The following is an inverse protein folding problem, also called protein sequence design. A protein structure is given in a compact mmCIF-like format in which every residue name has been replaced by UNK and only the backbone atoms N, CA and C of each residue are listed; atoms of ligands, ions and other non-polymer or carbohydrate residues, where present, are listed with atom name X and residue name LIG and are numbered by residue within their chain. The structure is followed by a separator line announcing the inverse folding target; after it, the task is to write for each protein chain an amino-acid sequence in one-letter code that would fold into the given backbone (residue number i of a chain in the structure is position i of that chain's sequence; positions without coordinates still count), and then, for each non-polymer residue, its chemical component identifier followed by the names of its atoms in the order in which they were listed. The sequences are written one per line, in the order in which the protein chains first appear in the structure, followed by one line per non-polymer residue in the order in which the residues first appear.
data_IF_321832994202
#
_entry.id   IF_321832994202
#
_cell.length_a   1.000
_cell.length_b   1.000
_cell.length_c   1.000
_cell.angle_alpha   90.00
_cell.angle_beta   90.00
_cell.angle_gamma   90.00
#
_symmetry.space_group_name_H-M   'P 1'
#
loop_
_entity.id
_entity.type
_entity.pdbx_description
1 polymer ?
#
# COMPACT_ATOMS: atom_id res chain seq x y z
N UNK A 1 52.31 7.71 -45.95
CA UNK A 1 52.36 6.90 -44.09
C UNK A 1 51.04 7.46 -43.74
N UNK A 2 50.08 6.23 -43.06
CA UNK A 2 49.36 6.67 -42.33
C UNK A 2 48.24 7.67 -41.64
N UNK A 3 47.24 7.79 -41.35
CA UNK A 3 45.94 6.10 -41.22
C UNK A 3 44.50 7.01 -41.90
N UNK A 4 43.97 6.37 -42.08
CA UNK A 4 42.28 5.78 -41.79
C UNK A 4 42.25 5.86 -40.74
N UNK A 5 41.06 5.75 -39.94
CA UNK A 5 40.69 5.65 -38.58
C UNK A 5 39.81 6.84 -38.11
N UNK A 6 38.74 7.20 -37.42
CA UNK A 6 37.19 7.01 -37.21
C UNK A 6 36.21 7.97 -37.12
N UNK A 7 35.53 7.01 -38.77
CA UNK A 7 34.36 7.80 -38.79
C UNK A 7 33.07 6.55 -38.27
N UNK A 8 33.68 5.48 -37.95
CA UNK A 8 33.00 4.38 -37.32
C UNK A 8 32.20 4.18 -35.93
N UNK A 9 32.70 5.29 -34.93
CA UNK A 9 32.85 5.75 -33.99
C UNK A 9 31.32 6.84 -33.58
N UNK A 10 31.02 7.19 -34.15
CA UNK A 10 29.53 8.32 -34.35
C UNK A 10 28.22 7.41 -34.73
N UNK A 11 28.12 6.32 -35.54
CA UNK A 11 27.54 5.64 -35.81
C UNK A 11 26.74 4.70 -34.78
N UNK A 12 28.13 4.10 -34.39
CA UNK A 12 27.84 2.97 -32.80
C UNK A 12 27.48 3.56 -32.01
N UNK A 13 27.28 4.73 -31.34
CA UNK A 13 26.72 5.57 -30.20
C UNK A 13 25.23 6.07 -30.84
N UNK A 14 24.40 6.19 -31.78
CA UNK A 14 23.34 6.33 -32.33
C UNK A 14 22.67 5.19 -31.70
N UNK A 15 22.78 3.40 -32.59
CA UNK A 15 22.75 2.31 -32.57
C UNK A 15 22.15 2.30 -30.67
N UNK A 16 22.64 2.48 -30.08
CA UNK A 16 22.42 2.14 -28.32
C UNK A 16 22.02 2.44 -27.27
N UNK A 17 21.72 3.91 -28.06
CA UNK A 17 20.44 4.70 -27.12
C UNK A 17 18.77 4.75 -28.11
N UNK A 18 18.81 3.65 -29.53
CA UNK A 18 17.72 3.95 -30.40
C UNK A 18 16.76 2.62 -29.35
N UNK A 19 17.37 1.64 -28.84
CA UNK A 19 17.11 0.36 -28.35
C UNK A 19 16.06 0.64 -27.07
N UNK A 20 15.74 1.49 -26.33
CA UNK A 20 14.87 2.13 -25.36
C UNK A 20 13.67 2.99 -25.69
N UNK A 21 13.43 3.27 -26.80
CA UNK A 21 12.02 4.18 -27.72
C UNK A 21 11.49 2.41 -28.63
N UNK A 22 11.82 0.96 -28.29
CA UNK A 22 10.51 0.82 -28.99
C UNK A 22 9.13 0.75 -29.08
N UNK A 23 8.34 1.80 -29.76
CA UNK A 23 7.05 1.97 -29.85
C UNK A 23 6.09 0.79 -29.90
N UNK A 24 6.93 -0.44 -29.72
CA UNK A 24 5.76 -1.34 -28.86
C UNK A 24 4.36 -1.26 -28.25
N UNK A 25 3.62 -1.07 -28.98
CA UNK A 25 2.11 -0.84 -27.80
C UNK A 25 2.61 -1.79 -26.48
N UNK A 26 2.92 -1.69 -25.77
CA UNK A 26 3.85 -2.62 -24.13
C UNK A 26 2.81 -3.18 -23.78
N UNK A 27 2.26 -4.06 -24.64
CA UNK A 27 1.47 -5.26 -23.58
C UNK A 27 1.45 -4.95 -22.55
N UNK A 28 0.46 -4.72 -21.63
CA UNK A 28 0.44 -4.91 -19.87
C UNK A 28 -0.48 -5.89 -19.34
N UNK A 29 -0.17 -6.76 -18.39
CA UNK A 29 -0.71 -7.56 -17.69
C UNK A 29 -1.73 -7.22 -16.19
N UNK A 30 -2.92 -6.62 -16.60
CA UNK A 30 -3.80 -6.33 -15.69
C UNK A 30 -4.18 -7.79 -14.99
N UNK A 31 -4.05 -7.17 -13.42
CA UNK A 31 -4.22 -8.14 -12.39
C UNK A 31 -6.09 -7.77 -11.53
N UNK A 32 -6.43 -8.42 -11.61
CA UNK A 32 -7.94 -8.97 -11.14
C UNK A 32 -7.81 -9.11 -9.72
N UNK A 33 -8.26 -8.76 -8.54
CA UNK A 33 -8.24 -9.07 -6.66
C UNK A 33 -9.51 -8.44 -6.29
N UNK A 34 -10.14 -9.71 -5.91
CA UNK A 34 -11.46 -9.79 -5.53
C UNK A 34 -11.05 -9.71 -3.84
N UNK A 35 -11.76 -8.76 -3.50
CA UNK A 35 -11.43 -8.24 -1.71
C UNK A 35 -12.51 -7.96 -0.67
N UNK A 36 -12.62 -9.65 -0.28
CA UNK A 36 -13.95 -9.51 1.25
C UNK A 36 -12.94 -8.68 2.02
N UNK A 37 -13.71 -7.43 2.61
CA UNK A 37 -13.42 -6.67 3.56
C UNK A 37 -13.87 -7.15 5.15
N UNK A 38 -13.44 -7.74 5.77
CA UNK A 38 -14.08 -7.75 7.30
C UNK A 38 -14.15 -6.44 8.05
N UNK A 39 -14.83 -5.72 9.14
CA UNK A 39 -14.62 -5.15 9.75
C UNK A 39 -15.00 -5.21 11.06
N UNK A 40 -13.69 -4.97 11.59
CA UNK A 40 -14.42 -5.52 13.24
C UNK A 40 -15.11 -4.24 14.19
N UNK A 41 -16.18 -4.68 15.00
CA UNK A 41 -16.84 -4.13 15.72
C UNK A 41 -16.15 -2.87 16.68
N UNK A 42 -14.84 -2.98 16.64
CA UNK A 42 -13.69 -1.42 17.53
C UNK A 42 -13.92 -0.66 16.63
N UNK A 43 -14.11 -0.54 14.97
CA UNK A 43 -14.09 0.31 14.55
C UNK A 43 -14.69 1.62 14.84
N UNK A 44 -15.75 1.23 15.57
CA UNK A 44 -16.92 2.48 15.85
C UNK A 44 -16.03 3.67 16.99
N UNK A 45 -15.76 4.22 15.66
CA UNK A 45 -15.60 5.53 15.78
C UNK A 45 -14.68 6.05 14.46
N UNK A 46 -15.33 6.92 13.09
CA UNK A 46 -14.39 8.12 12.60
C UNK A 46 -15.47 7.99 11.24
N UNK A 47 -16.57 6.82 10.91
CA UNK A 47 -16.94 6.98 9.52
C UNK A 47 -18.53 6.68 9.67
N UNK A 48 -19.63 7.50 10.00
CA UNK A 48 -21.11 7.34 11.15
C UNK A 48 -21.27 6.37 10.10
N UNK A 49 -21.24 6.08 8.93
CA UNK A 49 -22.31 5.18 7.67
C UNK A 49 -21.38 4.79 7.19
N UNK A 50 -22.03 3.66 6.14
CA UNK A 50 -21.86 2.47 5.04
C UNK A 50 -21.32 3.60 3.74
N UNK A 51 -21.88 4.55 3.69
CA UNK A 51 -21.28 5.35 2.23
C UNK A 51 -19.73 5.63 3.07
N UNK A 52 -19.40 6.20 3.85
CA UNK A 52 -18.29 6.60 4.16
C UNK A 52 -16.83 5.60 4.54
N UNK A 53 -17.85 3.99 5.30
CA UNK A 53 -16.87 3.27 5.41
C UNK A 53 -16.49 2.99 3.30
N UNK A 54 -17.36 3.14 2.49
CA UNK A 54 -16.98 2.77 1.26
C UNK A 54 -16.36 3.52 0.51
N UNK A 55 -16.30 5.15 0.38
CA UNK A 55 -15.38 5.99 0.49
C UNK A 55 -14.22 5.62 0.83
N UNK A 56 -13.72 5.21 2.47
CA UNK A 56 -12.68 5.11 2.89
C UNK A 56 -11.71 3.57 2.15
N UNK A 57 -12.46 2.99 2.14
CA UNK A 57 -12.16 1.60 1.53
C UNK A 57 -11.65 1.69 -0.24
N UNK A 58 -12.52 2.19 -0.83
CA UNK A 58 -12.27 2.52 -2.28
C UNK A 58 -10.91 4.01 -2.20
N UNK A 59 -10.67 4.29 -1.63
CA UNK A 59 -8.97 5.34 -1.81
C UNK A 59 -8.16 4.10 -1.01
N UNK A 60 -8.43 3.73 0.12
CA UNK A 60 -7.63 2.70 0.76
C UNK A 60 -7.07 1.89 -0.66
N UNK A 61 -7.93 1.03 -1.18
CA UNK A 61 -7.15 -0.03 -2.22
C UNK A 61 -7.07 0.33 -3.57
N UNK A 62 -7.68 1.90 -4.02
CA UNK A 62 -6.87 2.69 -5.18
C UNK A 62 -5.48 2.92 -4.69
N UNK A 63 -4.88 3.42 -3.37
CA UNK A 63 -3.45 3.97 -2.66
C UNK A 63 -2.74 2.42 -3.18
N UNK A 64 -3.13 1.04 -2.58
CA UNK A 64 -2.58 -0.21 -2.96
C UNK A 64 -2.46 -0.44 -4.08
N UNK A 65 -3.41 -0.41 -4.84
CA UNK A 65 -3.44 -0.47 -6.58
C UNK A 65 -2.07 0.08 -6.89
N UNK A 66 -2.25 1.58 -6.59
CA UNK A 66 -1.12 2.65 -7.07
C UNK A 66 0.49 2.00 -6.50
N UNK A 67 0.37 1.61 -5.32
CA UNK A 67 2.12 0.72 -4.91
C UNK A 67 1.95 -0.39 -5.69
N UNK A 68 1.22 -1.21 -5.27
CA UNK A 68 1.64 -2.33 -6.37
C UNK A 68 2.00 -2.62 -7.68
N UNK A 69 1.61 -1.24 -8.55
CA UNK A 69 1.85 -0.98 -9.59
C UNK A 69 3.34 -0.22 -9.94
N UNK A 70 4.13 -0.11 -8.80
CA UNK A 70 5.78 0.03 -8.86
C UNK A 70 6.08 -1.12 -8.69
N UNK A 71 6.00 -2.04 -9.01
CA UNK A 71 6.26 -3.76 -9.00
C UNK A 71 7.21 -3.70 -10.63
N UNK A 72 6.39 -3.39 -11.41
CA UNK A 72 6.57 -2.92 -12.65
C UNK A 72 6.35 -4.49 -13.27
N UNK A 73 5.44 -5.30 -12.62
CA UNK A 73 4.89 -6.34 -12.89
C UNK A 73 3.39 -6.45 -13.74
N UNK A 74 3.19 -5.57 -13.72
CA UNK A 74 1.60 -5.32 -14.61
C UNK A 74 0.40 -3.87 -13.75
N UNK A 75 -0.86 -4.56 -13.97
CA UNK A 75 -1.40 -3.62 -13.12
C UNK A 75 -2.34 -3.83 -12.42
N UNK A 76 -2.60 -3.52 -11.41
CA UNK A 76 -3.55 -4.00 -10.35
C UNK A 76 -5.00 -3.37 -10.22
N UNK A 77 -6.71 -3.95 -10.72
CA UNK A 77 -7.39 -3.38 -10.33
C UNK A 77 -8.00 -4.55 -8.88
N UNK A 78 -7.94 -3.99 -8.18
CA UNK A 78 -9.18 -4.54 -6.50
C UNK A 78 -10.52 -3.78 -6.98
N UNK A 79 -11.55 -4.58 -6.49
CA UNK A 79 -12.43 -4.54 -6.11
C UNK A 79 -12.89 -5.18 -4.67
N UNK A 80 -13.90 -4.66 -4.01
CA UNK A 80 -14.22 -5.31 -2.33
C UNK A 80 -15.39 -4.92 -2.15
N UNK A 81 -15.55 -6.01 -1.55
CA UNK A 81 -17.13 -5.93 -0.85
C UNK A 81 -16.95 -5.83 1.11
N UNK A 82 -17.47 -5.17 1.47
CA UNK A 82 -17.62 -4.89 2.89
C UNK A 82 -18.62 -5.85 3.60
N UNK A 83 -18.10 -6.45 4.62
CA UNK A 83 -19.00 -7.47 5.60
C UNK A 83 -18.58 -6.85 7.20
N UNK A 84 -19.47 -5.79 7.58
CA UNK A 84 -19.12 -5.08 8.74
C UNK A 84 -19.30 -6.38 9.68
N UNK A 85 -18.98 -6.45 11.24
CA UNK A 85 -18.95 -7.20 11.76
C UNK A 85 -20.26 -6.94 12.60
N UNK A 86 -21.19 -7.75 13.05
CA UNK A 86 -21.76 -7.37 14.70
C UNK A 86 -20.87 -7.10 16.08
N UNK A 87 -20.78 -6.88 16.91
CA UNK A 87 -20.31 -6.90 18.14
C UNK A 87 -20.66 -8.56 18.63
N UNK A 88 -21.50 -9.16 18.29
CA UNK A 88 -21.48 -10.96 18.84
C UNK A 88 -20.61 -11.80 17.31
N UNK A 89 -20.28 -10.90 16.37
CA UNK A 89 -19.38 -11.79 15.36
C UNK A 89 -18.39 -11.21 16.06
N UNK A 90 -18.05 -10.08 16.62
CA UNK A 90 -16.75 -9.66 16.70
C UNK A 90 -16.14 -10.61 17.89
N UNK A 91 -17.13 -10.22 18.73
CA UNK A 91 -16.36 -11.40 19.99
C UNK A 91 -16.10 -12.96 19.64
N UNK A 92 -17.17 -12.96 18.69
CA UNK A 92 -16.23 -14.90 18.33
C UNK A 92 -15.37 -14.96 17.53
N UNK A 93 -14.76 -14.00 16.63
CA UNK A 93 -13.61 -14.06 16.11
C UNK A 93 -12.58 -13.32 16.85
N UNK A 94 -12.54 -12.49 17.58
CA UNK A 94 -11.50 -11.92 18.28
C UNK A 94 -11.22 -12.81 20.29
N UNK A 95 -12.54 -13.44 20.57
CA UNK A 95 -12.44 -14.58 21.76
C UNK A 95 -12.14 -13.43 22.98
N UNK A 96 -11.38 -12.38 23.14
CA UNK A 96 -11.44 -11.53 24.81
C UNK A 96 -11.65 -10.32 24.31
N UNK A 97 -12.69 -9.62 24.70
CA UNK A 97 -12.38 -8.05 24.62
C UNK A 97 -11.60 -7.79 25.15
N UNK A 98 -10.73 -6.62 24.98
CA UNK A 98 -10.06 -5.39 25.38
C UNK A 98 -8.59 -6.21 25.52
N UNK A 99 -8.30 -7.24 25.43
CA UNK A 99 -6.90 -7.77 25.15
C UNK A 99 -6.03 -7.52 23.77
N UNK A 100 -5.10 -7.44 23.79
CA UNK A 100 -4.21 -7.42 22.16
C UNK A 100 -4.23 -9.08 21.84
N UNK A 101 -4.75 -8.45 20.61
CA UNK A 101 -5.21 -10.09 19.80
C UNK A 101 -3.78 -10.73 18.85
N UNK A 102 -3.71 -12.07 19.75
CA UNK A 102 -2.69 -12.65 19.36
C UNK A 102 -3.19 -13.12 17.51
N UNK A 103 -2.33 -12.86 16.26
CA UNK A 103 -2.31 -12.60 15.28
C UNK A 103 -2.42 -13.96 14.63
N UNK A 104 -1.88 -15.36 15.03
CA UNK A 104 -2.01 -16.91 14.52
C UNK A 104 -3.81 -17.12 14.99
N UNK A 105 -3.83 -16.98 16.47
CA UNK A 105 -5.18 -17.24 17.02
C UNK A 105 -6.48 -16.68 16.43
N UNK A 106 -6.31 -15.19 16.47
CA UNK A 106 -6.74 -14.58 15.39
C UNK A 106 -7.26 -15.25 13.87
N UNK A 107 -6.59 -15.29 13.33
CA UNK A 107 -6.41 -16.22 12.12
C UNK A 107 -7.43 -17.51 11.58
N UNK A 108 -6.92 -18.19 13.06
CA UNK A 108 -7.26 -19.21 13.18
C UNK A 108 -8.98 -19.12 13.66
N UNK A 109 -9.26 -18.37 14.31
CA UNK A 109 -10.59 -18.09 14.59
C UNK A 109 -11.76 -17.35 13.36
N UNK A 110 -10.84 -16.70 12.55
CA UNK A 110 -11.41 -15.94 11.41
C UNK A 110 -11.78 -17.32 10.43
N UNK A 111 -10.99 -18.01 10.18
CA UNK A 111 -11.01 -19.53 9.38
C UNK A 111 -12.66 -19.83 10.16
N UNK A 112 -12.28 -20.62 11.09
CA UNK A 112 -13.64 -21.05 11.68
C UNK A 112 -14.63 -20.18 11.07
N UNK A 113 -15.09 -18.84 12.31
CA UNK A 113 -16.01 -18.34 11.62
C UNK A 113 -16.82 -18.17 10.43
N UNK A 114 -15.71 -18.11 9.35
CA UNK A 114 -16.15 -18.27 7.83
C UNK A 114 -16.44 -19.62 7.30
N UNK A 115 -16.35 -20.82 7.82
CA UNK A 115 -16.58 -22.01 8.02
C UNK A 115 -17.97 -21.66 8.35
N UNK A 116 -18.04 -21.56 9.55
CA UNK A 116 -19.38 -21.50 9.87
C UNK A 116 -20.86 -20.49 9.69
N UNK A 117 -19.89 -19.79 8.70
CA UNK A 117 -20.72 -17.99 8.30
C UNK A 117 -20.77 -18.39 6.64
N UNK A 118 -20.58 -19.76 6.02
CA UNK A 118 -20.48 -20.25 4.53
C UNK A 118 -21.39 -19.32 3.51
N UNK A 119 -22.10 -19.66 3.99
CA UNK A 119 -23.29 -18.66 2.79
C UNK A 119 -23.10 -17.16 2.88
N UNK A 120 -22.65 -16.68 4.11
CA UNK A 120 -22.15 -15.00 3.83
C UNK A 120 -21.38 -14.94 3.03
N UNK A 121 -20.01 -15.37 3.25
CA UNK A 121 -18.83 -15.85 2.11
C UNK A 121 -18.92 -16.45 1.33
N UNK A 122 -20.28 -16.81 0.40
CA UNK A 122 -20.39 -17.58 -0.72
C UNK A 122 -20.39 -16.86 -2.19
N UNK A 123 -19.29 -15.83 -2.08
CA UNK A 123 -19.21 -14.77 -3.38
C UNK A 123 -18.07 -14.87 -3.70
N UNK A 124 -17.31 -14.70 -4.89
CA UNK A 124 -16.21 -14.79 -5.50
C UNK A 124 -15.22 -13.33 -5.20
N UNK A 125 -13.78 -14.01 -4.42
CA UNK A 125 -12.93 -13.35 -3.35
C UNK A 125 -11.68 -14.64 -3.91
N UNK A 126 -10.69 -13.87 -4.21
CA UNK A 126 -9.20 -13.86 -4.03
C UNK A 126 -8.63 -13.87 -2.82
N UNK A 127 -8.87 -12.19 -1.72
CA UNK A 127 -8.36 -12.30 -0.81
C UNK A 127 -9.69 -11.84 0.50
N UNK A 128 -9.54 -12.32 1.47
CA UNK A 128 -10.23 -12.04 2.74
C UNK A 128 -9.83 -11.23 3.45
N UNK A 129 -9.74 -9.95 3.91
CA UNK A 129 -9.12 -8.89 5.26
C UNK A 129 -9.85 -8.30 6.18
N UNK A 130 -9.00 -8.71 7.21
CA UNK A 130 -9.97 -8.55 8.47
C UNK A 130 -8.77 -7.50 9.23
N UNK A 131 -9.61 -6.11 8.66
CA UNK A 131 -9.45 -5.01 9.01
C UNK A 131 -9.86 -4.79 10.82
N UNK A 132 -8.43 -4.32 11.85
CA UNK A 132 -9.29 -4.17 13.22
C UNK A 132 -8.13 -2.74 13.64
N UNK A 133 -8.96 -1.95 14.89
CA UNK A 133 -8.29 -1.34 15.30
C UNK A 133 -7.25 -1.50 16.54
N UNK A 134 -7.75 -2.76 16.96
CA UNK A 134 -6.75 -3.52 18.17
C UNK A 134 -5.36 -3.99 18.10
N UNK A 135 -4.74 -3.82 19.38
CA UNK A 135 -3.24 -4.53 18.96
C UNK A 135 -3.14 -5.71 18.81
N UNK A 136 -2.39 -5.83 17.59
CA UNK A 136 -2.35 -7.17 17.25
C UNK A 136 -0.80 -7.74 17.65
N UNK A 137 -0.38 -9.25 18.67
CA UNK A 137 0.85 -9.39 18.82
C UNK A 137 1.31 -10.45 18.04
N UNK A 138 2.65 -10.93 18.07
CA UNK A 138 2.54 -12.62 17.82
C UNK A 138 2.60 -13.24 18.78
N UNK A 139 3.10 -14.55 18.50
CA UNK A 139 3.14 -15.90 19.82
C UNK A 139 4.16 -14.94 21.13
N UNK A 140 5.57 -14.88 20.34
CA UNK A 140 6.08 -14.29 21.42
C UNK A 140 6.38 -12.55 21.99
N UNK A 141 5.16 -12.24 21.77
CA UNK A 141 4.44 -10.93 22.45
C UNK A 141 4.69 -9.66 21.71
N UNK A 142 5.52 -9.71 20.76
CA UNK A 142 5.86 -8.99 19.64
C UNK A 142 4.76 -8.37 19.10
N UNK A 143 4.81 -6.42 18.76
CA UNK A 143 3.41 -6.07 18.65
C UNK A 143 3.80 -6.52 16.39
N UNK A 144 2.76 -6.36 16.02
CA UNK A 144 2.33 -6.75 15.17
C UNK A 144 1.66 -5.87 14.26
N UNK A 145 1.63 -5.18 12.77
CA UNK A 145 0.59 -4.23 12.34
C UNK A 145 0.07 -5.66 11.43
N UNK A 146 0.04 -6.66 11.17
CA UNK A 146 -0.56 -7.38 10.41
C UNK A 146 -0.29 -9.44 10.25
N UNK A 147 -1.21 -9.64 9.92
CA UNK A 147 -0.22 -11.46 9.55
C UNK A 147 -1.61 -11.81 7.90
N UNK A 148 -0.66 -12.65 7.45
CA UNK A 148 -1.34 -13.23 6.06
C UNK A 148 -0.19 -14.80 5.72
N UNK A 149 -0.73 -15.86 5.84
CA UNK A 149 0.32 -16.85 5.29
C UNK A 149 0.95 -17.27 3.75
N UNK A 150 1.75 -16.81 3.68
CA UNK A 150 2.31 -17.19 2.77
C UNK A 150 2.21 -17.75 1.41
N UNK A 151 1.91 -17.52 0.45
CA UNK A 151 0.82 -18.17 -0.78
C UNK A 151 -0.51 -18.87 -0.52
N UNK A 152 -0.79 -18.23 -0.11
CA UNK A 152 -2.32 -18.62 0.44
C UNK A 152 -3.71 -17.78 -0.85
N UNK A 153 -3.10 -16.66 -1.61
CA UNK A 153 -3.92 -16.57 -2.30
C UNK A 153 -4.74 -17.15 -2.86
N UNK A 154 -4.33 -17.98 -3.30
CA UNK A 154 -5.58 -19.21 -4.45
C UNK A 154 -6.11 -20.22 -3.46
N UNK A 155 -5.95 -20.14 -2.38
CA UNK A 155 -6.03 -21.75 -1.59
C UNK A 155 -7.50 -20.87 -0.30
N UNK A 156 -8.18 -21.72 0.40
CA UNK A 156 -9.30 -21.39 1.14
C UNK A 156 -8.64 -20.38 2.64
N UNK A 157 -7.70 -20.59 2.30
CA UNK A 157 -7.08 -19.87 3.76
C UNK A 157 -5.93 -18.58 3.50
N UNK A 158 -6.75 -18.14 2.03
CA UNK A 158 -6.38 -16.26 1.51
C UNK A 158 -7.46 -15.33 2.56
N UNK A 159 -6.38 -15.36 3.71
CA UNK A 159 -6.72 -14.51 4.68
C UNK A 159 -5.49 -13.58 4.80
N UNK A 160 -6.08 -12.42 5.25
CA UNK A 160 -5.15 -11.38 5.85
C UNK A 160 -5.41 -10.50 7.14
N UNK A 161 -5.01 -10.32 8.16
CA UNK A 161 -5.57 -9.18 9.40
C UNK A 161 -4.39 -8.89 9.39
N UNK A 162 -5.23 -7.12 9.36
CA UNK A 162 -4.58 -5.99 9.05
C UNK A 162 -5.04 -4.98 10.18
N UNK A 163 -3.91 -4.81 11.48
CA UNK A 163 -4.09 -3.33 12.22
C UNK A 163 -4.48 -2.10 10.97
N UNK A 164 -5.75 -1.60 11.69
CA UNK A 164 -6.03 -0.16 10.64
C UNK A 164 -6.38 0.75 11.83
N UNK A 165 -5.30 1.63 12.40
CA UNK A 165 -5.65 2.84 13.45
C UNK A 165 -6.24 3.84 12.35
N UNK A 166 -7.07 3.81 11.15
CA UNK A 166 -7.84 4.58 10.35
C UNK A 166 -6.51 5.37 9.43
N UNK A 167 -6.48 6.52 9.35
CA UNK A 167 -5.67 7.55 8.20
C UNK A 167 -4.52 6.98 7.21
N UNK A 168 -5.21 5.81 6.40
CA UNK A 168 -4.38 5.01 5.47
C UNK A 168 -2.99 4.52 5.83
N UNK A 169 -3.03 4.11 7.52
CA UNK A 169 -1.52 3.42 7.66
C UNK A 169 -1.70 2.09 7.03
N UNK A 170 -2.84 1.15 6.99
CA UNK A 170 -3.10 0.16 6.60
C UNK A 170 -2.56 0.06 5.39
N UNK A 171 -2.79 0.83 4.48
CA UNK A 171 -2.11 0.55 2.81
C UNK A 171 -1.32 -0.04 3.02
N UNK A 172 0.16 0.29 3.12
CA UNK A 172 1.15 0.14 3.04
C UNK A 172 1.31 -1.81 3.63
N UNK A 173 0.80 -2.01 4.95
CA UNK A 173 0.87 -3.16 5.01
C UNK A 173 -0.01 -4.56 4.43
N UNK A 174 -1.66 -3.75 4.23
CA UNK A 174 -2.03 -4.28 2.92
C UNK A 174 -1.16 -4.93 1.76
N UNK A 175 -0.17 -3.86 1.12
CA UNK A 175 0.39 -4.53 0.57
C UNK A 175 0.98 -5.26 0.55
N UNK A 176 2.05 -5.58 1.40
CA UNK A 176 3.10 -6.29 1.96
C UNK A 176 1.90 -7.45 2.27
N UNK A 177 0.95 -7.89 2.81
CA UNK A 177 0.59 -9.11 2.84
C UNK A 177 -0.45 -9.30 1.38
N UNK A 178 -0.95 -8.54 0.90
CA UNK A 178 -1.25 -8.96 -0.56
C UNK A 178 0.27 -9.83 -0.97
N UNK A 179 1.34 -9.43 -1.31
CA UNK A 179 2.35 -9.80 -1.66
C UNK A 179 2.41 -10.98 -1.05
N UNK A 180 2.51 -10.87 0.34
CA UNK A 180 2.84 -12.42 0.97
C UNK A 180 1.72 -13.35 0.63
N UNK A 181 0.77 -13.40 0.63
CA UNK A 181 -0.38 -14.34 0.09
C UNK A 181 -0.10 -14.67 -1.09
N UNK A 182 0.31 -13.90 -2.30
CA UNK A 182 0.88 -14.04 -3.36
C UNK A 182 2.12 -14.91 -4.08
N UNK A 183 3.15 -14.99 -2.43
CA UNK A 183 3.94 -15.92 -1.86
C UNK A 183 5.39 -15.17 -2.22
N UNK A 184 5.54 -14.00 -1.93
CA UNK A 184 6.90 -13.02 -2.48
C UNK A 184 7.17 -13.26 -0.69
N UNK A 185 8.47 -13.42 -0.43
CA UNK A 185 8.77 -13.04 0.64
C UNK A 185 9.61 -11.81 0.99
N UNK A 186 9.41 -11.47 2.59
CA UNK A 186 9.58 -9.83 2.70
C UNK A 186 11.27 -9.83 2.46
N UNK A 187 11.61 -8.37 2.38
CA UNK A 187 13.05 -8.37 2.63
C UNK A 187 13.78 -8.59 3.42
N UNK A 188 14.77 -9.49 3.52
CA UNK A 188 15.47 -10.24 5.10
C UNK A 188 15.22 -11.74 4.70
N UNK A 189 14.08 -11.87 4.40
CA UNK A 189 13.71 -13.60 5.19
C UNK A 189 13.45 -14.79 3.90
N UNK A 190 13.76 -16.23 3.91
CA UNK A 190 13.62 -16.31 2.82
C UNK A 190 14.41 -16.54 1.56
N UNK A 191 13.12 -16.56 0.42
CA UNK A 191 14.07 -16.48 -1.09
C UNK A 191 14.26 -14.67 -1.21
N UNK A 192 14.21 -13.92 -0.56
CA UNK A 192 14.69 -12.82 -0.19
C UNK A 192 15.62 -12.14 1.12
N UNK A 193 16.28 -13.33 1.52
CA UNK A 193 17.14 -13.20 2.19
C UNK A 193 18.41 -12.13 1.84
N UNK A 194 18.62 -11.77 0.76
CA UNK A 194 20.21 -11.07 0.47
C UNK A 194 19.38 -9.97 0.49
N UNK A 195 18.07 -9.22 0.58
CA UNK A 195 18.29 -8.23 0.48
C UNK A 195 17.75 -7.39 1.99
N UNK A 196 18.20 -6.16 1.87
CA UNK A 196 18.23 -4.96 2.89
C UNK A 196 16.80 -5.52 3.68
N UNK A 197 16.60 -5.93 5.00
CA UNK A 197 15.03 -5.70 5.34
C UNK A 197 15.03 -4.27 6.13
N UNK A 198 16.11 -3.91 6.23
CA UNK A 198 16.00 -2.21 7.15
C UNK A 198 16.45 -0.72 6.38
N UNK A 199 16.00 -1.03 4.37
CA UNK A 199 16.39 0.53 3.97
C UNK A 199 15.28 0.91 3.27
N UNK A 200 14.21 0.41 4.16
CA UNK A 200 12.62 1.13 3.60
C UNK A 200 12.12 1.26 2.69
N UNK A 201 12.14 -0.45 2.12
CA UNK A 201 11.56 -0.98 0.97
C UNK A 201 10.04 -1.42 1.74
N UNK A 202 9.46 -1.37 0.52
CA UNK A 202 7.92 -1.73 0.81
C UNK A 202 7.50 -3.15 1.32
N UNK A 203 8.44 -3.74 0.85
CA UNK A 203 8.47 -5.40 1.77
C UNK A 203 9.35 -5.52 3.10
N UNK A 204 9.88 -4.57 3.53
CA UNK A 204 11.35 -4.55 4.13
C UNK A 204 10.18 -4.37 5.72
N UNK A 205 11.26 -4.12 7.29
CA UNK A 205 10.91 -3.94 8.33
C UNK A 205 11.22 -2.82 8.76
N UNK A 206 12.34 -2.03 8.21
CA UNK A 206 13.01 -1.00 8.30
C UNK A 206 11.58 0.17 8.36
N UNK A 207 12.10 1.78 8.85
CA UNK A 207 11.54 2.77 8.55
C UNK A 207 11.63 2.99 6.88
N UNK A 208 10.49 3.32 6.60
CA UNK A 208 9.73 3.29 4.99
C UNK A 208 10.59 4.96 4.33
N UNK A 209 11.48 4.87 3.47
CA UNK A 209 11.85 5.65 2.13
C UNK A 209 11.24 6.27 1.63
N UNK A 210 11.38 7.62 1.34
CA UNK A 210 10.80 8.14 0.26
C UNK A 210 11.25 8.71 -0.95
N UNK A 211 10.86 8.25 -1.98
CA UNK A 211 9.83 7.83 -2.75
C UNK A 211 9.39 6.15 -1.94
N UNK A 212 8.43 5.98 -2.04
CA UNK A 212 8.34 4.62 -1.66
C UNK A 212 8.84 3.80 -2.70
N UNK A 213 9.36 2.32 -2.31
CA UNK A 213 9.69 1.18 -3.30
C UNK A 213 10.05 -0.05 -3.20
N UNK A 214 10.03 -0.76 -3.89
CA UNK A 214 10.47 -2.23 -3.80
C UNK A 214 12.06 -2.55 -3.77
N UNK A 215 12.57 -3.16 -3.00
CA UNK A 215 14.06 -4.14 -3.48
C UNK A 215 13.57 -4.66 -4.89
N UNK A 216 15.11 -4.86 -5.19
CA UNK A 216 15.31 -6.28 -6.64
C UNK A 216 14.70 -7.51 -6.58
N UNK A 217 14.90 -7.83 -5.17
CA UNK A 217 14.01 -9.30 -4.43
C UNK A 217 13.16 -9.29 -5.22
N UNK A 218 12.17 -8.11 -3.80
CA UNK A 218 10.95 -7.97 -4.35
C UNK A 218 10.28 -7.82 -5.83
N UNK A 219 11.08 -7.09 -6.96
CA UNK A 219 10.87 -7.28 -8.10
C UNK A 219 11.12 -8.17 -8.73
N UNK A 220 11.90 -9.39 -8.43
CA UNK A 220 12.64 -10.42 -9.15
C UNK A 220 11.15 -11.40 -8.71
N UNK A 221 10.95 -11.55 -7.15
CA UNK A 221 9.70 -12.56 -6.86
C UNK A 221 8.38 -12.72 -7.07
N UNK A 222 7.92 -11.35 -7.30
CA UNK A 222 6.48 -11.11 -8.01
C UNK A 222 6.40 -11.87 -8.89
N UNK A 223 6.76 -11.75 -10.11
CA UNK A 223 6.53 -12.17 -11.67
C UNK A 223 6.55 -13.69 -11.56
N UNK A 224 7.92 -14.85 -10.86
CA UNK A 224 6.98 -16.04 -10.32
C UNK A 224 6.06 -16.12 -9.76
N UNK A 225 5.73 -15.10 -8.62
CA UNK A 225 4.87 -15.85 -7.56
C UNK A 225 3.39 -15.21 -8.50
N UNK A 226 3.10 -14.01 -9.59
CA UNK A 226 1.58 -14.06 -10.04
C UNK A 226 1.49 -15.54 -11.10
N UNK A 227 2.71 -15.41 -11.65
CA UNK A 227 2.13 -16.57 -12.34
C UNK A 227 2.02 -17.75 -11.77
N UNK A 228 2.18 -18.11 -10.66
CA UNK A 228 1.57 -19.68 -10.14
C UNK A 228 0.33 -19.16 -9.59
N UNK A 229 -0.40 -18.07 -9.05
CA UNK A 229 -1.28 -18.03 -8.80
C UNK A 229 -2.59 -17.60 -9.62
N UNK A 230 -2.96 -19.22 -10.35
CA UNK A 230 -3.20 -18.79 -11.37
C UNK A 230 -5.42 -18.71 -10.94
N UNK A 231 -5.74 -18.40 -9.53
CA UNK A 231 -6.99 -17.93 -9.29
C UNK A 231 -7.08 -16.31 -9.58
N UNK A 232 -5.81 -15.69 -9.39
CA UNK A 232 -5.77 -14.14 -9.90
C UNK A 232 -6.33 -14.02 -11.59
N UNK A 233 -7.73 -13.58 -11.63
CA UNK A 233 -8.17 -13.16 -12.96
C UNK A 233 -6.56 -11.99 -13.72
N UNK A 234 -6.37 -12.79 -14.96
CA UNK A 234 -5.23 -11.76 -15.67
C UNK A 234 -6.00 -11.76 -16.97
N UNK A 235 -5.81 -10.60 -17.95
CA UNK A 235 -5.57 -9.75 -18.87
C UNK A 235 -4.37 -9.00 -19.30
N UNK A 236 -4.05 -9.64 -20.90
CA UNK A 236 -3.48 -9.17 -21.32
C UNK A 236 -3.84 -7.74 -22.43
N UNK A 237 -3.74 -6.59 -21.51
CA UNK A 237 -4.24 -5.45 -22.42
C UNK A 237 -3.42 -4.78 -23.37
N UNK A 238 -3.84 -4.44 -24.18
CA UNK A 238 -3.34 -3.46 -25.83
C UNK A 238 -3.45 -1.99 -25.33
N UNK A 239 -4.51 -1.65 -24.48
CA UNK A 239 -4.72 -0.34 -24.38
C UNK A 239 -4.49 0.19 -23.38
N UNK A 240 -3.21 1.28 -23.21
CA UNK A 240 -2.66 2.22 -22.09
C UNK A 240 -3.98 2.97 -21.48
N UNK A 241 -5.01 3.19 -21.64
CA UNK A 241 -6.22 3.32 -21.20
C UNK A 241 -6.89 3.14 -19.71
N UNK A 242 -6.21 2.61 -18.45
CA UNK A 242 -7.07 3.42 -17.14
C UNK A 242 -5.78 3.45 -16.58
N UNK A 243 -5.00 4.65 -16.57
CA UNK A 243 -4.46 4.86 -15.58
C UNK A 243 -4.95 4.92 -14.34
N UNK A 244 -4.42 4.26 -13.06
CA UNK A 244 -4.90 4.07 -11.54
C UNK A 244 -5.72 5.98 -11.27
N UNK A 245 -6.44 5.88 -10.86
CA UNK A 245 -7.20 7.25 -10.26
C UNK A 245 -5.80 8.11 -9.89
N UNK A 246 -5.89 9.32 -10.14
CA UNK A 246 -5.50 10.42 -9.06
C UNK A 246 -6.04 10.42 -8.35
N UNK A 247 -5.32 10.68 -6.79
CA UNK A 247 -6.22 10.45 -5.85
C UNK A 247 -6.71 12.01 -5.62
N UNK A 248 -7.50 11.79 -4.93
CA UNK A 248 -8.51 13.60 -4.44
C UNK A 248 -7.58 14.01 -3.38
N UNK A 249 -7.74 15.49 -3.74
CA UNK A 249 -6.89 16.20 -3.25
C UNK A 249 -7.03 16.19 -1.35
N UNK A 250 -6.47 16.46 -0.96
CA UNK A 250 -6.11 16.35 0.69
C UNK A 250 -5.64 17.30 1.24
N UNK A 251 -6.30 18.39 2.24
CA UNK A 251 -6.08 19.07 3.24
C UNK A 251 -4.78 18.91 3.72
N UNK A 252 -3.51 19.54 4.28
CA UNK A 252 -2.83 19.13 5.65
C UNK A 252 -3.90 19.01 6.93
N UNK A 253 -4.71 20.47 7.21
CA UNK A 253 -5.00 20.15 8.61
C UNK A 253 -6.45 18.68 8.59
N UNK A 254 -6.90 18.46 7.06
CA UNK A 254 -7.31 17.16 7.20
C UNK A 254 -7.12 16.03 7.62
N UNK A 255 -5.95 15.72 7.11
CA UNK A 255 -4.92 15.02 7.55
C UNK A 255 -4.62 14.84 9.24
N UNK A 256 -4.25 15.92 9.53
CA UNK A 256 -3.69 16.14 10.85
C UNK A 256 -4.93 15.87 11.99
N UNK A 257 -6.23 16.03 11.51
CA UNK A 257 -7.00 15.83 12.34
C UNK A 257 -7.21 14.31 12.72
N UNK A 258 -7.36 13.09 11.14
CA UNK A 258 -7.31 12.23 11.39
C UNK A 258 -6.62 11.38 12.77
N UNK A 259 -5.50 12.02 13.24
CA UNK A 259 -4.65 11.71 14.34
C UNK A 259 -4.86 12.35 15.76
N UNK A 260 -5.87 13.27 15.60
CA UNK A 260 -6.21 14.10 16.66
C UNK A 260 -5.01 15.08 16.87
N UNK A 261 -4.40 15.45 15.79
CA UNK A 261 -3.39 16.98 16.13
C UNK A 261 -3.69 17.83 15.02
N UNK A 262 -3.41 19.00 15.53
CA UNK A 262 -3.55 20.27 14.37
C UNK A 262 -2.25 20.02 13.51
N UNK A 263 -2.44 20.98 12.18
CA UNK A 263 -1.50 21.78 11.66
C UNK A 263 -0.66 22.36 12.62
N UNK A 264 0.72 22.48 12.27
CA UNK A 264 1.54 23.13 13.16
C UNK A 264 1.35 24.76 12.98
N UNK A 265 1.99 25.38 13.39
CA UNK A 265 2.07 26.75 13.30
C UNK A 265 3.59 27.38 12.88
N UNK A 266 3.73 28.09 12.57
CA UNK A 266 4.55 28.84 11.80
C UNK A 266 6.09 28.60 12.41
N UNK A 267 5.78 28.95 13.89
CA UNK A 267 6.89 28.84 14.37
C UNK A 267 7.29 27.40 14.79
N UNK A 268 6.70 26.17 14.85
CA UNK A 268 6.43 25.04 14.59
C UNK A 268 7.19 24.72 13.67
N UNK A 269 7.27 25.23 12.96
CA UNK A 269 7.62 24.80 11.02
C UNK A 269 9.31 25.65 11.02
N UNK A 270 9.36 26.72 11.31
CA UNK A 270 10.69 27.66 11.09
C UNK A 270 11.87 26.68 11.65
N UNK A 271 11.71 25.61 12.28
CA UNK A 271 12.73 24.66 13.03
C UNK A 271 12.90 23.70 11.96
N UNK A 272 12.37 23.74 10.44
CA UNK A 272 12.43 22.33 9.85
C UNK A 272 12.69 22.85 8.39
N UNK A 273 11.90 24.35 7.96
CA UNK A 273 11.38 24.15 6.85
C UNK A 273 13.18 24.70 5.87
N UNK A 274 14.02 25.23 6.97
CA UNK A 274 15.41 25.11 6.25
C UNK A 274 16.22 24.27 5.49
N UNK A 275 15.90 22.52 5.80
CA UNK A 275 16.12 21.57 5.08
C UNK A 275 15.21 21.32 4.18
N UNK A 276 14.70 22.10 3.46
CA UNK A 276 14.50 21.76 2.14
C UNK A 276 14.79 20.96 0.81
N UNK A 277 15.43 19.73 1.40
CA UNK A 277 15.73 19.29 -0.05
C UNK A 277 14.10 18.26 -0.51
N UNK A 278 14.08 18.68 -1.84
CA UNK A 278 13.13 18.04 -2.71
C UNK A 278 12.23 17.24 -2.24
N UNK A 279 13.67 16.10 -1.69
CA UNK A 279 13.24 14.68 -0.70
C UNK A 279 12.33 14.59 0.03
N UNK A 280 11.98 15.44 0.65
CA UNK A 280 10.92 15.68 1.84
C UNK A 280 9.59 16.14 1.82
N UNK A 281 9.35 16.86 0.38
CA UNK A 281 7.72 16.87 0.62
C UNK A 281 6.09 16.26 0.47
N UNK A 282 6.56 15.13 0.70
CA UNK A 282 5.97 14.05 1.00
C UNK A 282 5.65 13.23 2.62
N UNK A 283 6.20 14.19 2.79
CA UNK A 283 6.46 14.03 4.91
C UNK A 283 5.86 14.88 5.30
N UNK A 284 4.68 14.86 6.35
CA UNK A 284 3.50 16.03 6.77
C UNK A 284 4.54 16.36 8.26
N UNK A 285 4.01 17.10 9.13
CA UNK A 285 4.42 17.51 10.41
C UNK A 285 2.86 18.12 10.51
N UNK A 286 2.68 16.87 11.52
CA UNK A 286 1.70 17.89 12.38
C UNK A 286 2.03 17.80 14.14
N UNK A 287 1.24 18.72 14.86
CA UNK A 287 1.45 19.19 16.13
C UNK A 287 0.21 18.68 17.29
N UNK A 288 0.91 18.14 18.02
CA UNK A 288 -0.03 17.75 19.37
C UNK A 288 0.44 19.02 20.54
N UNK A 289 -0.47 20.19 20.32
CA UNK A 289 -0.35 21.47 20.86
C UNK A 289 0.39 22.16 20.35
N UNK A 290 1.52 23.15 20.96
CA UNK A 290 2.51 24.17 20.23
C UNK A 290 3.61 23.59 19.97
N UNK A 291 4.25 22.71 20.71
CA UNK A 291 5.29 22.02 20.87
C UNK A 291 5.92 20.76 20.48
N UNK A 292 4.83 19.81 20.65
CA UNK A 292 5.15 18.37 19.90
C UNK A 292 4.85 18.01 18.65
N UNK A 293 5.47 18.03 17.61
CA UNK A 293 5.95 17.97 16.19
C UNK A 293 5.96 16.11 16.38
N UNK A 294 4.72 15.79 15.59
CA UNK A 294 4.31 14.26 14.74
C UNK A 294 5.00 13.99 13.73
N UNK A 295 6.07 13.34 13.08
CA UNK A 295 6.69 13.38 11.85
C UNK A 295 5.85 12.34 10.98
N UNK A 296 4.77 12.17 9.89
CA UNK A 296 4.30 11.05 9.47
C UNK A 296 4.51 11.31 7.71
N UNK A 297 4.25 10.22 7.46
CA UNK A 297 4.35 9.80 5.53
C UNK A 297 2.96 10.65 5.58
N UNK A 298 3.08 10.96 4.06
CA UNK A 298 1.97 11.71 3.56
C UNK A 298 1.04 10.88 2.87
N UNK A 299 -0.66 10.82 3.12
CA UNK A 299 -1.14 9.84 2.28
C UNK A 299 -1.58 10.85 0.84
N UNK A 300 -1.74 9.46 -0.11
CA UNK A 300 -1.36 9.78 -1.09
C UNK A 300 -2.59 10.72 -2.01
N UNK A 301 -2.41 12.04 -2.15
CA UNK A 301 -3.12 12.89 -2.40
C UNK A 301 -3.37 14.41 -1.59
N UNK A 302 -2.22 14.24 -0.63
CA UNK A 302 -1.97 15.40 0.23
C UNK A 302 -1.26 16.43 -0.84
N UNK A 303 -1.58 17.78 -0.49
CA UNK A 303 -0.72 18.66 -1.71
C UNK A 303 0.55 18.82 -0.78
N UNK A 304 1.69 19.12 -1.74
CA UNK A 304 3.09 19.16 -1.51
C UNK A 304 3.99 20.26 -1.94
N UNK A 305 2.89 21.11 -2.78
CA UNK A 305 3.81 22.66 -3.00
C UNK A 305 3.19 23.02 -2.34
N UNK A 306 4.19 24.42 -1.51
CA UNK A 306 3.91 25.66 -1.15
C UNK A 306 3.41 26.86 -2.10
N UNK A 307 2.89 26.23 -3.57
CA UNK A 307 2.88 27.78 -4.47
C UNK A 307 1.57 28.51 -3.83
N UNK A 308 1.83 29.60 -3.18
CA UNK A 308 0.60 30.63 -3.17
C UNK A 308 -0.49 30.66 -3.95
N UNK A 309 -0.51 30.23 -5.03
CA UNK A 309 -1.02 31.26 -6.83
C UNK A 309 -2.03 29.60 -7.17
N UNK A 310 -1.08 28.54 -6.83
CA UNK A 310 -1.72 27.22 -7.12
C UNK A 310 -1.70 26.63 -8.66
N UNK A 311 -0.41 27.35 -9.67
CA UNK A 311 -0.31 27.20 -10.72
C UNK A 311 -0.39 25.90 -11.40
N UNK A 312 0.26 25.31 -10.26
CA UNK A 312 0.52 23.64 -10.28
C UNK A 312 -0.01 23.20 -8.95
N UNK A 313 -0.85 21.73 -9.60
CA UNK A 313 -1.51 21.04 -9.15
C UNK A 313 -0.92 19.67 -8.28
N UNK A 314 -0.22 20.36 -7.60
CA UNK A 314 1.10 18.85 -7.30
C UNK A 314 0.71 18.08 -5.58
N UNK A 315 0.49 16.99 -5.77
CA UNK A 315 -0.19 16.00 -4.88
C UNK A 315 1.15 15.12 -4.64
N UNK A 316 1.06 14.65 -3.71
CA UNK A 316 1.60 13.45 -2.88
C UNK A 316 1.21 11.70 -3.64
N UNK A 317 2.19 11.04 -4.47
CA UNK A 317 1.92 9.90 -4.98
C UNK A 317 2.68 9.38 -4.54
N UNK A 318 2.84 7.95 -3.97
CA UNK A 318 3.35 7.14 -3.54
C UNK A 318 5.21 7.66 -2.81
N UNK A 319 4.37 8.88 -1.75
CA UNK A 319 5.31 9.33 -1.05
C UNK A 319 6.05 10.22 -2.09
N UNK A 320 6.11 10.39 -3.68
CA UNK A 320 6.79 11.58 -4.42
C UNK A 320 5.68 12.85 -4.79
N UNK A 321 6.15 13.83 -4.48
CA UNK A 321 5.34 14.86 -5.06
C UNK A 321 5.55 15.59 -6.28
N UNK A 322 4.17 14.86 -6.93
CA UNK A 322 4.31 14.83 -8.72
C UNK A 322 3.27 15.71 -8.88
N UNK A 323 3.69 16.40 -10.31
CA UNK A 323 2.50 17.44 -10.78
C UNK A 323 1.16 16.58 -11.62
N UNK A 324 -0.06 16.97 -10.80
CA UNK A 324 -0.96 16.04 -11.80
C UNK A 324 -1.65 17.35 -12.74
N UNK A 325 -0.75 16.64 -13.97
CA UNK A 325 -1.94 17.39 -15.31
C UNK A 325 -3.87 17.59 -15.29
N UNK A 326 -3.59 18.83 -15.64
CA UNK A 326 -4.90 19.28 -15.92
C UNK A 326 -5.90 18.50 -16.73
#
# INVERSE_FOLDING_TARGET
MASRWSTTSALLGILFVGFYIGFARCAYTKYYIHVGVMVDGAHQQQTPNLQANQAYYRTLFMAVARRLSLLGAGYFKISFIIHPLSQTETNEVFARVGQPALVENLYKNVIFFIKAHSNVFNYKKELLVLTTRRVLKTQNGALSKGFAVKGSICTPNSIAVVRDDGTFAAVNEVVKLILHTVGVDFDGVGKASNCPAHEGYLMGTGKLKLPLGYSLCTKRLVGAALRRSQCLGNKISNKTTKRIPIPAKIKRGVYCSWFGLSECDEKGMAKFEHKAASKYHCLVHCCKGHSRMERMVAPDGLRCDEDPFSYYDKRCVNGACVQIGK
#
